data_IF_391441194571
#
_entry.id   IF_391441194571
#
_cell.length_a   1.000
_cell.length_b   1.000
_cell.length_c   1.000
_cell.angle_alpha   90.00
_cell.angle_beta   90.00
_cell.angle_gamma   90.00
#
_symmetry.space_group_name_H-M   'P 1'
#
loop_
_entity.id
_entity.type
_entity.pdbx_description
1 polymer ?
#
# COMPACT_ATOMS: atom_id res chain seq x y z
N UNK A 1 20.12 -77.62 -49.34
CA UNK A 1 18.52 -77.35 -48.53
C UNK A 1 19.56 -76.50 -47.79
N UNK A 2 19.42 -74.98 -47.75
CA UNK A 2 19.82 -74.34 -46.59
C UNK A 2 19.20 -73.25 -46.39
N UNK A 3 18.21 -73.44 -45.33
CA UNK A 3 17.14 -72.56 -44.80
C UNK A 3 17.34 -71.64 -43.85
N UNK A 4 17.07 -70.05 -44.36
CA UNK A 4 18.06 -68.64 -43.84
C UNK A 4 16.63 -68.18 -42.79
N UNK A 5 17.06 -67.75 -41.88
CA UNK A 5 15.74 -67.33 -40.83
C UNK A 5 16.43 -66.23 -40.93
N UNK A 6 14.76 -65.37 -41.07
CA UNK A 6 15.17 -63.83 -40.55
C UNK A 6 14.90 -63.26 -39.39
N UNK A 7 16.06 -62.49 -39.40
CA UNK A 7 16.32 -61.51 -38.16
C UNK A 7 15.17 -60.54 -37.95
N UNK A 8 14.56 -60.31 -37.14
CA UNK A 8 13.67 -59.40 -36.45
C UNK A 8 14.37 -57.80 -35.82
N UNK A 9 14.51 -57.11 -36.35
CA UNK A 9 15.35 -56.16 -35.46
C UNK A 9 14.12 -55.31 -34.78
N UNK A 10 14.17 -55.46 -33.95
CA UNK A 10 13.69 -54.72 -32.36
C UNK A 10 13.85 -53.23 -32.67
N UNK A 11 12.71 -52.37 -33.40
CA UNK A 11 13.00 -50.73 -33.58
C UNK A 11 12.68 -50.38 -31.84
N UNK A 12 13.31 -49.84 -31.17
CA UNK A 12 13.42 -49.29 -30.01
C UNK A 12 12.50 -47.60 -30.27
N UNK A 13 11.29 -47.44 -29.77
CA UNK A 13 11.19 -46.44 -29.45
C UNK A 13 11.13 -45.35 -28.52
N UNK A 14 11.84 -44.46 -28.64
CA UNK A 14 12.22 -43.76 -27.37
C UNK A 14 11.34 -42.55 -27.46
N UNK A 15 10.48 -42.71 -26.25
CA UNK A 15 9.62 -41.49 -26.26
C UNK A 15 10.06 -40.49 -25.65
N UNK A 16 10.00 -39.22 -25.69
CA UNK A 16 10.54 -38.25 -25.63
C UNK A 16 9.22 -37.32 -24.52
N UNK A 17 9.59 -37.33 -23.27
CA UNK A 17 8.49 -36.90 -22.43
C UNK A 17 9.57 -35.03 -22.40
N UNK A 18 8.41 -34.41 -23.31
CA UNK A 18 8.30 -32.72 -23.11
C UNK A 18 7.84 -32.70 -21.77
N UNK A 19 8.32 -32.38 -20.85
CA UNK A 19 8.21 -31.60 -19.63
C UNK A 19 7.41 -30.03 -19.96
N UNK A 20 6.36 -29.69 -20.02
CA UNK A 20 5.80 -28.35 -19.70
C UNK A 20 5.67 -27.71 -18.50
N UNK A 21 6.95 -27.14 -18.38
CA UNK A 21 6.57 -26.19 -17.12
C UNK A 21 5.91 -25.07 -17.35
N UNK A 22 4.95 -25.15 -16.66
CA UNK A 22 4.20 -24.36 -16.39
C UNK A 22 4.25 -23.26 -16.08
N UNK A 23 4.74 -21.79 -16.53
CA UNK A 23 5.30 -20.93 -15.81
C UNK A 23 4.02 -19.97 -15.58
N UNK A 24 3.76 -19.99 -14.39
CA UNK A 24 2.21 -19.60 -13.61
C UNK A 24 2.40 -18.15 -13.50
N UNK A 25 2.10 -17.03 -14.36
CA UNK A 25 1.61 -15.99 -14.39
C UNK A 25 0.65 -15.44 -13.23
N UNK A 26 1.51 -15.19 -11.72
CA UNK A 26 0.05 -14.64 -10.75
C UNK A 26 -0.10 -13.42 -11.42
N UNK A 27 -1.27 -13.36 -12.00
CA UNK A 27 -1.71 -11.82 -12.11
C UNK A 27 -2.29 -11.06 -10.68
N UNK A 28 -1.40 -10.66 -10.07
CA UNK A 28 -1.83 -9.68 -8.82
C UNK A 28 -2.87 -8.62 -9.08
N UNK A 29 -4.02 -9.47 -9.11
CA UNK A 29 -5.39 -8.77 -8.95
C UNK A 29 -5.14 -7.29 -7.94
N UNK A 30 -5.09 -6.27 -8.44
CA UNK A 30 -5.02 -4.77 -7.61
C UNK A 30 -6.78 -5.46 -7.16
N UNK A 31 -6.92 -5.39 -5.79
CA UNK A 31 -8.07 -5.18 -5.00
C UNK A 31 -8.71 -3.95 -5.70
N UNK A 32 -9.92 -3.56 -5.87
CA UNK A 32 -10.45 -2.40 -5.94
C UNK A 32 -10.83 -1.72 -4.96
N UNK A 33 -10.54 -0.83 -4.62
CA UNK A 33 -10.65 0.33 -3.92
C UNK A 33 -12.05 0.49 -2.66
N UNK A 34 -12.00 -0.47 -2.18
CA UNK A 34 -13.46 -0.30 -1.47
C UNK A 34 -13.24 -0.30 -0.07
N UNK A 35 -14.40 1.04 0.59
CA UNK A 35 -14.07 1.50 1.97
C UNK A 35 -14.26 0.59 3.07
N UNK A 36 -14.03 0.56 4.05
CA UNK A 36 -13.75 -0.65 4.69
C UNK A 36 -13.92 0.26 6.22
N UNK A 37 -14.43 -0.70 7.06
CA UNK A 37 -14.93 0.21 8.45
C UNK A 37 -13.27 0.45 9.69
N UNK A 38 -13.72 1.29 9.87
CA UNK A 38 -12.77 1.84 11.29
C UNK A 38 -12.18 0.33 11.91
N UNK A 39 -13.08 -1.10 12.20
CA UNK A 39 -12.98 -2.26 12.83
C UNK A 39 -11.51 -2.76 12.36
N UNK A 40 -12.00 -2.80 10.60
CA UNK A 40 -10.82 -3.22 10.14
C UNK A 40 -9.79 -2.93 9.28
N UNK A 41 -9.73 -1.38 9.49
CA UNK A 41 -8.71 -0.72 9.28
C UNK A 41 -7.85 -0.97 10.75
N UNK A 42 -8.10 -0.75 11.79
CA UNK A 42 -7.12 -1.24 13.13
C UNK A 42 -6.98 -2.40 13.04
N UNK A 43 -7.28 -3.06 12.67
CA UNK A 43 -7.12 -4.66 12.88
C UNK A 43 -5.61 -4.93 11.88
N UNK A 44 -6.13 -4.36 10.85
CA UNK A 44 -5.02 -4.45 9.68
C UNK A 44 -3.73 -3.75 10.28
N UNK A 45 -3.91 -2.04 10.86
CA UNK A 45 -2.95 -0.96 11.30
C UNK A 45 -2.39 -2.06 12.01
N UNK A 46 -2.99 -2.57 13.29
CA UNK A 46 -2.22 -3.54 13.88
C UNK A 46 -0.90 -4.54 14.15
N UNK A 47 -1.49 -5.19 12.99
CA UNK A 47 -1.09 -6.11 12.88
C UNK A 47 0.14 -5.78 12.05
N UNK A 48 0.04 -4.87 11.59
CA UNK A 48 1.59 -4.18 10.97
C UNK A 48 2.53 -3.19 11.91
N UNK A 49 2.21 -3.27 12.91
CA UNK A 49 2.92 -2.45 13.83
C UNK A 49 2.68 -1.01 13.98
N UNK A 50 1.70 -0.29 13.10
CA UNK A 50 1.08 0.59 12.92
C UNK A 50 0.78 1.45 14.02
N UNK A 51 0.56 2.44 14.68
CA UNK A 51 -0.04 3.36 16.07
C UNK A 51 -1.10 4.35 15.31
N UNK A 52 -2.22 4.72 16.03
CA UNK A 52 -2.54 5.83 15.91
C UNK A 52 -3.10 6.56 17.16
N UNK A 53 -3.16 8.10 17.19
CA UNK A 53 -3.51 8.85 18.77
C UNK A 53 -4.69 9.76 18.29
N UNK A 54 -5.67 9.48 18.92
CA UNK A 54 -6.56 11.06 18.99
C UNK A 54 -6.69 11.63 20.15
N UNK A 55 -7.01 13.07 19.67
CA UNK A 55 -6.76 13.90 20.64
C UNK A 55 -8.25 13.79 21.63
N UNK A 56 -9.16 13.40 21.06
CA UNK A 56 -10.53 13.38 22.02
C UNK A 56 -10.57 11.65 22.70
N UNK A 57 -9.79 11.14 22.57
CA UNK A 57 -9.41 9.75 22.53
C UNK A 57 -10.74 8.93 22.21
N UNK A 58 -11.03 9.31 21.10
CA UNK A 58 -12.36 8.57 20.06
C UNK A 58 -12.08 8.36 18.94
N UNK A 59 -12.99 7.51 17.80
CA UNK A 59 -13.38 7.24 16.59
C UNK A 59 -14.59 7.47 15.76
N UNK A 60 -15.38 8.99 16.47
CA UNK A 60 -16.40 9.49 15.83
C UNK A 60 -15.79 9.95 14.73
N UNK A 61 -16.65 9.82 13.14
CA UNK A 61 -16.23 10.04 11.91
C UNK A 61 -16.67 11.64 12.15
N UNK A 62 -17.65 11.95 13.07
CA UNK A 62 -18.31 13.37 12.80
C UNK A 62 -17.53 14.18 13.74
N UNK A 63 -16.89 13.86 14.39
CA UNK A 63 -16.12 14.68 15.56
C UNK A 63 -13.81 14.91 14.98
N UNK A 64 -13.94 16.20 14.50
CA UNK A 64 -12.75 16.48 14.60
C UNK A 64 -11.47 16.64 15.48
N UNK A 65 -11.94 16.03 16.85
CA UNK A 65 -11.04 15.52 17.94
C UNK A 65 -10.60 13.98 17.78
N UNK A 66 -11.83 13.61 16.99
CA UNK A 66 -11.15 11.72 17.07
C UNK A 66 -10.52 11.58 15.96
N UNK A 67 -9.68 10.42 16.18
CA UNK A 67 -9.29 10.06 14.76
C UNK A 67 -10.15 8.90 14.14
N UNK A 68 -10.56 8.89 13.37
CA UNK A 68 -11.70 7.64 12.24
C UNK A 68 -10.46 7.32 11.33
N UNK A 69 -11.17 5.96 11.16
CA UNK A 69 -10.88 5.16 9.30
C UNK A 69 -12.20 4.45 9.36
N UNK A 70 -13.26 4.82 9.68
CA UNK A 70 -14.56 4.33 9.30
C UNK A 70 -14.63 5.20 7.78
N UNK A 71 -15.05 4.33 6.36
CA UNK A 71 -15.07 4.51 5.35
C UNK A 71 -13.73 4.73 4.58
N UNK A 72 -12.16 4.61 4.94
CA UNK A 72 -11.31 4.46 4.55
C UNK A 72 -11.11 3.90 4.00
N UNK A 73 -10.55 4.14 2.28
CA UNK A 73 -9.96 3.18 1.28
C UNK A 73 -9.37 2.13 1.65
N UNK A 74 -9.46 0.50 1.21
CA UNK A 74 -8.35 -0.29 1.39
C UNK A 74 -7.00 0.03 1.07
N UNK A 75 -6.87 0.73 -0.18
CA UNK A 75 -5.30 0.82 -1.01
C UNK A 75 -4.77 2.14 0.07
N UNK A 76 -5.57 3.08 0.98
CA UNK A 76 -4.79 3.84 1.95
C UNK A 76 -4.20 3.08 2.54
N UNK A 77 -4.95 1.89 3.28
CA UNK A 77 -4.44 0.96 4.44
C UNK A 77 -2.87 0.53 3.78
N UNK A 78 -3.61 -0.12 2.60
CA UNK A 78 -1.97 -0.65 1.87
C UNK A 78 -1.00 -0.33 2.14
N UNK A 79 -1.44 0.98 1.53
CA UNK A 79 -0.41 2.29 1.21
C UNK A 79 0.25 2.75 2.21
N UNK A 80 -0.38 2.75 3.76
CA UNK A 80 0.96 3.22 4.37
C UNK A 80 1.61 1.89 5.55
N UNK A 81 0.62 0.88 5.08
CA UNK A 81 1.14 -0.59 5.59
C UNK A 81 2.55 -0.76 4.56
N UNK A 82 2.72 -0.43 3.27
CA UNK A 82 3.50 -0.59 2.38
C UNK A 82 4.64 0.40 2.85
N UNK A 83 4.64 1.97 2.77
CA UNK A 83 5.61 2.73 3.68
C UNK A 83 6.09 2.29 4.96
N UNK A 84 5.39 1.88 5.73
CA UNK A 84 5.72 1.42 7.05
C UNK A 84 6.97 0.41 7.09
N UNK A 85 6.62 -0.56 5.97
CA UNK A 85 7.90 -1.65 5.65
C UNK A 85 8.88 -1.00 4.87
N UNK A 86 8.49 -0.38 3.58
CA UNK A 86 9.71 0.31 3.23
C UNK A 86 10.44 0.81 3.67
N UNK A 87 10.13 1.86 4.36
CA UNK A 87 10.89 3.34 5.60
C UNK A 87 11.51 2.59 6.75
N UNK A 88 11.00 1.16 7.26
CA UNK A 88 11.45 0.67 8.80
C UNK A 88 11.06 1.83 9.59
N UNK A 89 10.72 2.72 9.28
CA UNK A 89 9.99 3.72 10.55
C UNK A 89 8.80 3.27 11.68
N UNK A 90 8.94 3.75 12.48
CA UNK A 90 7.76 3.80 13.90
C UNK A 90 6.68 4.66 13.11
N UNK A 91 5.50 4.16 12.70
CA UNK A 91 4.54 5.06 12.25
C UNK A 91 3.60 5.25 13.09
N UNK A 92 2.68 6.50 13.31
CA UNK A 92 1.73 6.44 14.12
C UNK A 92 0.57 7.67 13.47
N UNK A 93 -0.30 7.36 13.04
CA UNK A 93 -1.31 7.98 12.36
C UNK A 93 -2.05 8.45 13.67
N UNK A 94 -2.23 10.41 12.83
CA UNK A 94 -3.07 11.11 13.75
C UNK A 94 -4.09 12.09 12.99
N UNK A 95 -4.33 11.65 12.01
CA UNK A 95 -5.56 11.80 11.49
C UNK A 95 -5.68 10.43 10.32
N UNK A 96 -7.44 10.75 10.00
CA UNK A 96 -8.15 9.33 9.11
C UNK A 96 -9.36 10.19 8.09
N UNK A 97 -10.43 9.57 8.58
CA UNK A 97 -11.80 9.91 7.70
C UNK A 97 -12.17 11.10 8.62
N UNK A 98 -12.26 11.58 9.86
CA UNK A 98 -13.14 12.37 10.56
C UNK A 98 -12.88 14.03 9.78
N UNK A 99 -14.17 14.72 10.34
CA UNK A 99 -14.12 16.03 9.63
C UNK A 99 -13.15 16.42 10.23
N UNK A 100 -12.99 17.82 10.22
CA UNK A 100 -12.13 19.03 9.95
C UNK A 100 -10.60 18.94 9.36
N UNK A 101 -11.02 18.24 8.26
CA UNK A 101 -10.31 18.73 7.02
C UNK A 101 -10.87 19.31 5.61
N UNK A 102 -9.59 19.51 4.70
CA UNK A 102 -10.01 20.04 3.66
C UNK A 102 -11.09 19.20 2.57
N UNK A 103 -12.08 19.47 2.18
CA UNK A 103 -13.20 18.93 0.95
C UNK A 103 -11.99 18.78 -0.02
N UNK A 104 -12.58 18.05 -0.93
CA UNK A 104 -12.58 17.46 -2.44
C UNK A 104 -12.31 16.34 -2.70
N UNK A 105 -12.33 15.83 -4.19
CA UNK A 105 -12.12 14.06 -4.71
C UNK A 105 -11.21 13.28 -3.54
N UNK A 106 -9.98 14.08 -3.66
CA UNK A 106 -8.88 13.32 -2.79
C UNK A 106 -8.63 13.29 -1.03
N UNK A 107 -9.80 13.44 -0.62
CA UNK A 107 -9.56 14.32 0.97
C UNK A 107 -9.75 13.16 1.28
N UNK A 108 -9.76 13.51 3.02
CA UNK A 108 -9.43 12.65 4.27
C UNK A 108 -10.88 11.93 4.33
N UNK A 109 -12.02 12.71 4.29
CA UNK A 109 -13.44 12.27 4.21
C UNK A 109 -13.88 11.03 2.89
N UNK A 110 -12.82 11.30 2.06
CA UNK A 110 -12.94 10.07 1.11
C UNK A 110 -12.41 9.37 1.04
N UNK A 111 -11.75 9.05 2.31
CA UNK A 111 -10.65 7.56 2.46
C UNK A 111 -9.16 7.64 1.70
N UNK A 112 -8.86 8.92 1.24
CA UNK A 112 -7.74 8.82 0.37
C UNK A 112 -6.33 9.51 1.25
N UNK A 113 -6.79 9.82 2.39
CA UNK A 113 -5.24 10.49 3.19
C UNK A 113 -5.43 9.80 4.49
N UNK A 114 -4.53 10.03 4.92
CA UNK A 114 -4.02 10.06 6.74
C UNK A 114 -2.90 10.87 6.66
N UNK A 115 -2.91 11.47 7.79
CA UNK A 115 -1.58 12.11 8.32
C UNK A 115 -1.35 11.40 9.31
N UNK A 116 0.55 11.77 9.43
CA UNK A 116 0.96 10.79 10.37
C UNK A 116 1.81 11.61 11.45
N UNK A 117 2.27 11.24 12.56
CA UNK A 117 3.38 12.14 12.93
C UNK A 117 4.63 12.67 12.19
N UNK A 118 5.24 13.42 12.24
CA UNK A 118 6.57 13.79 11.90
C UNK A 118 7.64 13.14 12.71
N UNK A 119 8.50 12.61 12.27
CA UNK A 119 9.93 11.92 12.89
C UNK A 119 10.65 11.82 11.87
N UNK A 120 12.41 12.50 12.26
CA UNK A 120 13.24 12.50 12.11
C UNK A 120 13.97 11.33 10.67
N UNK A 121 13.14 10.25 10.93
CA UNK A 121 13.22 8.64 10.54
C UNK A 121 12.48 8.70 9.41
N UNK A 122 11.16 9.58 9.34
CA UNK A 122 10.30 9.50 8.37
C UNK A 122 10.67 10.89 7.56
N UNK A 123 10.94 12.15 7.62
CA UNK A 123 11.71 12.89 7.04
C UNK A 123 13.01 12.64 6.27
N UNK A 124 13.59 11.74 7.05
CA UNK A 124 14.81 11.11 6.11
C UNK A 124 14.61 9.96 4.95
N UNK A 125 13.36 9.41 5.15
CA UNK A 125 13.34 8.35 4.68
C UNK A 125 12.62 9.12 3.54
N UNK A 126 11.81 9.91 3.06
CA UNK A 126 11.19 10.76 2.20
C UNK A 126 11.85 11.31 1.86
N UNK A 127 12.81 12.51 2.25
CA UNK A 127 13.97 13.23 1.60
C UNK A 127 14.91 11.95 0.57
N UNK A 128 15.32 11.44 1.06
CA UNK A 128 16.14 10.65 0.21
C UNK A 128 15.50 9.65 -1.05
N UNK A 129 14.74 9.12 -0.70
CA UNK A 129 14.18 8.54 -2.26
C UNK A 129 12.68 9.13 -2.72
N UNK A 130 12.32 10.22 -2.41
CA UNK A 130 11.06 10.51 -3.21
C UNK A 130 11.67 11.71 -3.81
N UNK A 131 10.34 12.21 -4.92
CA UNK A 131 11.04 13.54 -5.63
C UNK A 131 10.19 14.70 -5.23
N UNK A 132 11.36 15.81 -4.77
CA UNK A 132 10.52 16.98 -4.27
C UNK A 132 10.33 17.89 -5.04
N UNK A 133 8.97 18.24 -4.91
CA UNK A 133 8.05 18.90 -5.70
C UNK A 133 7.75 20.50 -5.42
N UNK A 134 8.51 20.71 -4.54
CA UNK A 134 8.69 22.45 -4.21
C UNK A 134 7.72 22.72 -2.84
N UNK A 135 7.56 23.89 -2.80
CA UNK A 135 6.61 24.28 -1.67
C UNK A 135 5.31 24.89 -2.39
N UNK A 136 4.28 24.07 -1.95
CA UNK A 136 3.07 24.30 -2.30
C UNK A 136 2.23 25.47 -1.60
N UNK A 137 1.69 26.59 -1.39
CA UNK A 137 1.24 27.77 -0.52
C UNK A 137 -0.37 27.38 -0.06
N UNK A 138 -0.27 27.37 1.34
CA UNK A 138 -1.53 26.98 2.48
C UNK A 138 -1.16 25.51 2.14
N UNK A 139 -0.18 24.97 2.11
CA UNK A 139 -0.13 23.21 2.20
C UNK A 139 0.85 22.86 2.70
N UNK A 140 2.19 23.28 2.05
CA UNK A 140 3.72 23.00 2.83
C UNK A 140 4.26 22.40 1.75
N UNK A 141 5.79 21.72 1.97
CA UNK A 141 6.90 20.95 1.24
C UNK A 141 6.38 19.62 0.78
N UNK A 142 6.52 19.78 -0.82
CA UNK A 142 5.68 18.14 -1.24
C UNK A 142 6.39 17.57 -1.96
N UNK A 143 6.51 16.05 -1.67
CA UNK A 143 7.17 15.20 -2.51
C UNK A 143 6.42 14.14 -2.93
N UNK A 144 6.48 13.59 -4.14
CA UNK A 144 6.06 12.56 -5.03
C UNK A 144 6.50 10.98 -4.96
N UNK A 145 6.63 9.99 -4.42
CA UNK A 145 6.46 8.80 -4.22
C UNK A 145 6.84 7.88 -5.89
N UNK A 146 7.50 7.28 -6.09
CA UNK A 146 7.36 6.60 -7.00
C UNK A 146 6.12 5.70 -7.81
N UNK A 147 5.51 5.38 -6.65
CA UNK A 147 3.87 5.43 -6.64
C UNK A 147 2.82 5.86 -7.60
N UNK A 148 3.20 7.69 -7.85
CA UNK A 148 2.68 8.64 -7.63
C UNK A 148 2.02 9.41 -6.55
N UNK A 149 1.86 8.34 -4.99
CA UNK A 149 1.62 9.24 -3.67
C UNK A 149 2.34 10.53 -4.06
N UNK A 150 1.29 11.27 -2.88
CA UNK A 150 2.00 12.51 -2.61
C UNK A 150 2.17 12.48 -0.93
N UNK A 151 3.47 12.86 -0.56
CA UNK A 151 3.70 13.22 1.20
C UNK A 151 4.21 14.76 1.22
N UNK A 152 3.52 15.63 1.64
CA UNK A 152 3.38 16.65 2.22
C UNK A 152 3.89 17.25 3.83
N UNK A 153 4.91 18.08 3.71
CA UNK A 153 5.14 18.49 5.22
C UNK A 153 4.55 19.32 5.85
N UNK A 154 3.35 19.09 6.24
CA UNK A 154 2.42 20.39 6.63
C UNK A 154 3.10 21.23 7.98
N UNK A 155 4.92 20.84 8.08
CA UNK A 155 5.17 21.33 9.25
C UNK A 155 5.33 20.74 10.85
N UNK A 156 4.06 20.47 10.99
CA UNK A 156 3.75 19.56 12.56
C UNK A 156 3.70 18.07 12.41
N UNK A 157 2.94 17.65 10.76
CA UNK A 157 2.56 16.16 10.55
C UNK A 157 2.86 16.37 9.08
N UNK A 158 2.86 14.82 8.77
CA UNK A 158 2.34 14.53 7.02
C UNK A 158 1.42 14.20 6.85
N UNK A 159 0.58 15.00 5.53
CA UNK A 159 0.03 14.79 4.65
C UNK A 159 -0.16 14.12 4.40
N UNK A 160 -0.41 12.52 4.03
CA UNK A 160 -0.13 11.62 2.79
C UNK A 160 -1.75 11.19 1.93
N UNK A 161 -1.48 11.29 0.82
CA UNK A 161 -2.50 11.22 0.02
C UNK A 161 -1.93 9.98 -0.58
N UNK A 162 -2.93 8.89 -1.25
CA UNK A 162 -2.90 7.57 -1.34
C UNK A 162 -3.73 7.65 -2.50
N UNK A 163 -3.25 7.66 -4.06
CA UNK A 163 -3.90 7.70 -4.90
C UNK A 163 -3.68 6.02 -5.67
N UNK A 164 -2.83 5.17 -4.78
CA UNK A 164 -2.95 3.65 -4.81
C UNK A 164 -2.21 3.39 -3.69
N UNK A 165 -2.29 1.78 -3.86
CA UNK A 165 -1.78 1.16 -2.15
C UNK A 165 -0.17 1.49 -2.97
N UNK A 166 0.80 1.93 -3.92
CA UNK A 166 1.83 1.86 -3.54
C UNK A 166 2.42 0.18 -3.98
N UNK A 167 1.90 -0.64 -3.87
CA UNK A 167 2.61 -2.11 -3.43
C UNK A 167 3.27 -2.41 -4.98
#
# INVERSE_FOLDING_TARGET
MSTTRPTLHRRAVTLLIASLAAIGITFGVASPAFAISHSSATSQLRAAGITWSSSGNCSDRYNSSCTSFEGIRQSTIDGIITFKRASGCAINITAGTEVGHSSGTYSHWNGYKVDISKTSCVYGYISRNYTYLGYISGWGYQYRAPSGNLYTDEGNHWDILYYTCGC
#
